data_IF_934645643760
#
_entry.id   IF_934645643760
#
_cell.length_a   1.000
_cell.length_b   1.000
_cell.length_c   1.000
_cell.angle_alpha   90.00
_cell.angle_beta   90.00
_cell.angle_gamma   90.00
#
_symmetry.space_group_name_H-M   'P 1'
#
loop_
_entity.id
_entity.type
_entity.pdbx_description
1 polymer ?
#
# COMPACT_ATOMS: atom_id res chain seq x y z
N UNK A 1 -15.23 16.58 22.00
CA UNK A 1 -15.48 15.01 21.39
C UNK A 1 -14.38 14.82 20.31
N UNK A 2 -13.35 14.06 20.97
CA UNK A 2 -12.45 14.33 20.17
C UNK A 2 -12.15 13.07 19.37
N UNK A 3 -12.67 12.85 17.91
CA UNK A 3 -12.62 11.56 17.16
C UNK A 3 -11.05 10.82 16.97
N UNK A 4 -10.74 9.53 17.89
CA UNK A 4 -9.60 9.42 17.80
C UNK A 4 -8.92 8.70 16.31
N UNK A 5 -7.76 8.25 15.96
CA UNK A 5 -7.30 8.11 14.83
C UNK A 5 -7.90 6.74 14.60
N UNK A 6 -8.22 5.69 15.33
CA UNK A 6 -8.80 3.83 15.33
C UNK A 6 -10.47 4.75 15.03
N UNK A 7 -11.03 5.77 15.08
CA UNK A 7 -12.57 5.99 14.85
C UNK A 7 -12.42 6.65 13.55
N UNK A 8 -11.37 6.79 12.74
CA UNK A 8 -11.43 7.57 11.19
C UNK A 8 -10.83 6.14 10.60
N UNK A 9 -10.04 5.13 11.39
CA UNK A 9 -9.79 4.07 10.41
C UNK A 9 -10.73 3.30 10.48
N UNK A 10 -11.88 2.89 11.29
CA UNK A 10 -13.18 2.25 11.75
C UNK A 10 -14.04 2.47 10.50
N UNK A 11 -14.39 4.41 10.14
CA UNK A 11 -14.93 4.82 9.45
C UNK A 11 -14.46 4.30 8.11
N UNK A 12 -13.29 4.56 7.74
CA UNK A 12 -12.61 4.41 6.67
C UNK A 12 -12.73 2.70 6.10
N UNK A 13 -12.61 1.93 6.80
CA UNK A 13 -12.79 0.64 6.62
C UNK A 13 -14.25 0.12 6.04
N UNK A 14 -15.19 0.55 6.95
CA UNK A 14 -16.38 0.81 6.39
C UNK A 14 -16.71 0.72 4.81
N UNK A 15 -16.24 1.78 4.30
CA UNK A 15 -16.49 2.89 3.58
C UNK A 15 -15.84 2.22 2.16
N UNK A 16 -14.57 1.34 2.36
CA UNK A 16 -14.16 0.52 1.61
C UNK A 16 -14.80 0.14 0.15
N UNK A 17 -15.67 -0.97 0.70
CA UNK A 17 -16.31 -1.53 -0.22
C UNK A 17 -17.39 -0.93 -1.22
N UNK A 18 -17.55 0.22 -1.04
CA UNK A 18 -18.54 1.31 -2.07
C UNK A 18 -17.32 2.17 -2.38
N UNK A 19 -16.24 2.64 -1.72
CA UNK A 19 -15.66 3.90 -2.20
C UNK A 19 -14.29 4.14 -2.82
N UNK A 20 -13.66 2.51 -2.62
CA UNK A 20 -12.47 2.31 -2.54
C UNK A 20 -11.66 2.24 -3.95
N UNK A 21 -12.40 2.72 -5.16
CA UNK A 21 -11.76 2.83 -6.37
C UNK A 21 -12.57 4.14 -6.75
N UNK A 22 -12.82 4.85 -6.05
CA UNK A 22 -14.07 6.68 -6.46
C UNK A 22 -12.54 6.94 -6.61
N UNK A 23 -12.78 8.17 -7.58
CA UNK A 23 -12.27 9.21 -7.76
C UNK A 23 -12.84 10.62 -7.68
N UNK A 24 -12.11 11.39 -7.10
CA UNK A 24 -12.43 12.84 -7.06
C UNK A 24 -12.32 13.60 -8.18
N UNK A 25 -12.43 14.78 -7.89
CA UNK A 25 -12.30 15.81 -9.54
C UNK A 25 -11.06 16.08 -9.71
N UNK A 26 -9.82 15.69 -8.99
CA UNK A 26 -8.30 15.67 -9.17
C UNK A 26 -8.07 14.20 -10.43
N UNK A 27 -8.94 13.30 -10.03
CA UNK A 27 -8.63 11.98 -10.45
C UNK A 27 -8.13 10.52 -9.51
N UNK A 28 -7.98 11.27 -8.14
CA UNK A 28 -7.23 10.91 -7.11
C UNK A 28 -8.36 10.08 -6.13
N UNK A 29 -7.98 9.10 -6.17
CA UNK A 29 -8.70 7.41 -5.00
C UNK A 29 -8.12 8.30 -3.51
N UNK A 30 -9.29 7.79 -2.70
CA UNK A 30 -8.75 8.12 -0.97
C UNK A 30 -7.54 7.51 -0.83
N UNK A 31 -7.49 6.09 -1.38
CA UNK A 31 -5.54 5.44 -1.14
C UNK A 31 -4.45 6.55 -1.07
N UNK A 32 -4.79 7.45 -2.76
CA UNK A 32 -3.79 8.50 -2.90
C UNK A 32 -4.07 10.01 -2.51
N UNK A 33 -5.27 9.93 -1.99
CA UNK A 33 -5.19 11.30 -0.71
C UNK A 33 -4.90 11.14 1.00
N UNK A 34 -4.88 9.85 1.74
CA UNK A 34 -4.56 9.42 2.53
C UNK A 34 -2.74 9.04 2.33
N UNK A 35 -2.14 8.39 1.74
CA UNK A 35 -0.87 8.12 1.27
C UNK A 35 0.09 9.92 0.94
N UNK A 36 -0.36 10.39 0.26
CA UNK A 36 0.25 11.67 -0.09
C UNK A 36 0.19 12.29 1.47
N UNK A 37 -1.13 12.23 2.09
CA UNK A 37 -0.89 13.31 3.51
C UNK A 37 -0.25 13.06 4.45
N UNK A 38 -0.28 11.25 4.20
CA UNK A 38 0.78 10.68 5.25
C UNK A 38 -0.10 9.30 6.68
N UNK A 39 -1.29 10.07 6.25
CA UNK A 39 -2.57 9.18 7.15
C UNK A 39 -2.08 7.33 6.81
N UNK A 40 -0.98 6.97 7.48
CA UNK A 40 -0.56 5.65 7.12
C UNK A 40 -1.83 4.80 7.72
N UNK A 41 -2.63 4.97 9.09
CA UNK A 41 -3.66 3.75 9.50
C UNK A 41 -4.83 4.51 8.53
N UNK A 42 -4.95 5.51 7.65
CA UNK A 42 -6.54 4.98 6.81
C UNK A 42 -5.70 4.44 5.70
N UNK A 43 -4.40 4.53 5.27
CA UNK A 43 -3.60 3.69 4.19
C UNK A 43 -3.95 2.36 4.60
N UNK A 44 -3.47 1.83 5.87
CA UNK A 44 -3.97 0.21 6.25
C UNK A 44 -5.44 0.26 6.24
N UNK A 45 -5.88 0.63 6.43
CA UNK A 45 -7.43 0.63 6.88
C UNK A 45 -8.17 0.24 5.55
N UNK A 46 -7.77 1.21 4.10
CA UNK A 46 -8.22 1.20 2.97
C UNK A 46 -6.84 0.14 2.30
N UNK A 47 -5.75 -0.22 2.58
CA UNK A 47 -5.29 -1.16 1.91
C UNK A 47 -3.64 -2.12 2.42
N UNK A 48 -4.89 -3.25 3.59
CA UNK A 48 -4.17 -3.52 4.39
C UNK A 48 -2.89 -4.06 4.00
N UNK A 49 -1.72 -4.60 5.08
CA UNK A 49 -0.92 -5.11 4.26
C UNK A 49 -1.22 -7.01 5.05
N UNK A 50 -0.63 -7.73 4.19
CA UNK A 50 -1.27 -9.13 4.29
C UNK A 50 -0.77 -9.72 5.63
N UNK A 51 -1.30 -11.09 5.33
CA UNK A 51 -0.75 -12.07 6.37
C UNK A 51 0.71 -12.63 5.93
N UNK A 52 1.21 -12.11 5.25
CA UNK A 52 2.03 -12.31 4.60
C UNK A 52 3.88 -11.35 4.67
N UNK A 53 3.10 -9.97 4.89
CA UNK A 53 3.33 -8.83 5.16
C UNK A 53 3.97 -8.18 4.05
N UNK A 54 3.04 -8.33 3.41
CA UNK A 54 3.36 -7.61 1.87
C UNK A 54 2.15 -6.75 1.46
N UNK A 55 2.47 -5.30 2.06
CA UNK A 55 2.03 -3.90 1.65
C UNK A 55 1.73 -3.48 0.29
N UNK A 56 1.00 -2.70 0.40
CA UNK A 56 -0.08 -1.79 -0.52
C UNK A 56 1.13 -1.57 -1.26
N UNK A 57 2.38 -1.31 -1.24
CA UNK A 57 3.12 -0.64 -1.81
C UNK A 57 4.16 -1.64 -2.81
N UNK A 58 4.59 -2.64 -2.14
CA UNK A 58 4.82 -3.80 -2.79
C UNK A 58 3.95 -4.39 -4.35
N UNK A 59 2.35 -4.69 -3.72
CA UNK A 59 1.49 -4.89 -4.74
C UNK A 59 1.66 -4.13 -5.94
N UNK A 60 1.69 -2.72 -5.61
CA UNK A 60 2.08 -1.66 -6.57
C UNK A 60 3.03 -2.11 -7.62
N UNK A 61 4.26 -2.10 -7.16
CA UNK A 61 5.36 -2.86 -7.28
C UNK A 61 5.22 -3.28 -8.74
N UNK A 62 4.75 -5.02 -8.15
CA UNK A 62 3.96 -6.10 -8.79
C UNK A 62 3.34 -5.89 -9.83
N UNK A 63 2.59 -5.06 -9.71
CA UNK A 63 1.35 -4.54 -11.23
C UNK A 63 2.23 -3.63 -12.24
N UNK A 64 3.26 -3.06 -11.68
CA UNK A 64 3.94 -2.41 -12.66
C UNK A 64 3.39 -0.64 -12.44
N UNK A 65 2.87 -0.85 -11.26
CA UNK A 65 1.79 0.57 -11.06
C UNK A 65 2.14 1.96 -10.63
N UNK A 66 2.72 2.57 -11.91
CA UNK A 66 3.58 3.61 -11.45
C UNK A 66 3.47 5.11 -10.27
N UNK A 67 1.97 5.10 -10.42
CA UNK A 67 1.08 6.37 -10.17
C UNK A 67 0.66 5.67 -8.47
N UNK A 68 0.36 3.83 -8.15
CA UNK A 68 -0.05 3.72 -7.16
C UNK A 68 1.52 3.59 -6.16
N UNK A 69 2.20 3.49 -7.11
CA UNK A 69 3.89 3.35 -6.47
C UNK A 69 4.16 4.64 -5.55
N UNK A 70 3.44 6.24 -6.63
CA UNK A 70 4.30 7.22 -6.22
C UNK A 70 2.87 7.89 -5.08
N UNK A 71 2.24 7.55 -5.12
CA UNK A 71 0.80 7.15 -3.87
C UNK A 71 1.41 6.49 -2.73
N UNK A 72 1.57 5.28 -2.84
CA UNK A 72 1.71 4.68 -1.25
C UNK A 72 3.48 4.55 -0.96
N UNK A 73 4.27 5.36 -1.72
CA UNK A 73 5.64 5.25 -0.87
C UNK A 73 5.86 6.26 0.27
N UNK A 74 5.18 7.38 -0.08
CA UNK A 74 5.33 8.19 1.36
C UNK A 74 4.46 7.78 2.51
N UNK A 75 3.64 6.93 2.38
CA UNK A 75 2.86 6.52 4.05
C UNK A 75 3.56 4.63 4.32
N UNK A 76 4.45 4.34 3.40
CA UNK A 76 5.23 3.11 3.54
C UNK A 76 6.37 2.99 3.92
N UNK A 77 7.33 4.14 3.88
CA UNK A 77 8.78 4.87 3.77
C UNK A 77 9.78 3.77 4.33
N UNK A 78 9.59 2.90 5.46
CA UNK A 78 9.84 2.36 6.16
C UNK A 78 9.78 1.07 6.29
N UNK A 79 8.74 0.63 6.08
CA UNK A 79 8.10 -1.16 6.47
C UNK A 79 8.72 -1.86 5.41
N UNK A 80 9.28 -2.94 6.60
CA UNK A 80 9.81 -4.05 6.11
C UNK A 80 9.34 -5.42 6.14
N UNK A 81 9.26 -6.46 5.18
CA UNK A 81 8.51 -7.91 5.76
C UNK A 81 9.49 -8.67 6.86
N UNK A 82 8.87 -8.99 7.64
CA UNK A 82 9.62 -10.10 8.31
C UNK A 82 9.01 -11.71 8.15
N UNK A 83 8.34 -12.04 7.25
CA UNK A 83 8.00 -13.57 6.81
C UNK A 83 8.62 -13.24 4.90
N UNK A 84 8.72 -14.56 4.75
CA UNK A 84 9.60 -15.21 3.50
C UNK A 84 8.23 -15.38 2.17
N UNK A 85 8.33 -14.87 1.34
CA UNK A 85 7.50 -15.09 -0.12
C UNK A 85 8.01 -15.61 -1.16
N UNK A 86 7.74 -15.83 -2.28
CA UNK A 86 8.52 -16.30 -3.90
C UNK A 86 7.33 -14.72 -4.57
N UNK A 87 8.61 -14.53 -5.12
CA UNK A 87 8.61 -13.43 -6.24
C UNK A 87 8.83 -13.63 -7.44
N UNK A 88 8.47 -13.62 -8.34
CA UNK A 88 8.50 -13.76 -9.93
C UNK A 88 10.15 -15.51 -10.09
N UNK A 89 9.74 -16.36 -9.12
CA UNK A 89 10.95 -17.34 -9.15
C UNK A 89 11.68 -16.77 -7.72
N UNK A 90 12.21 -15.79 -7.10
CA UNK A 90 13.18 -15.67 -6.12
C UNK A 90 12.35 -15.85 -4.96
N UNK A 91 12.91 -16.20 -4.04
CA UNK A 91 12.79 -16.69 -2.68
C UNK A 91 13.37 -15.35 -1.91
N UNK A 92 12.39 -14.49 -1.16
CA UNK A 92 12.63 -13.36 -1.08
C UNK A 92 12.74 -13.41 0.95
N UNK A 93 13.56 -13.21 1.63
CA UNK A 93 13.72 -13.25 3.45
C UNK A 93 13.42 -12.08 3.31
N UNK A 94 13.01 -11.07 4.34
CA UNK A 94 12.84 -9.97 4.76
C UNK A 94 12.71 -8.65 3.39
N UNK A 95 12.43 -9.33 2.51
CA UNK A 95 11.77 -8.70 1.19
C UNK A 95 11.84 -6.93 1.42
N UNK A 96 11.79 -6.09 0.87
CA UNK A 96 11.38 -4.81 0.78
C UNK A 96 10.60 -4.49 -0.75
N UNK A 97 10.27 -3.33 -0.88
CA UNK A 97 9.44 -2.99 -2.69
C UNK A 97 10.45 -2.83 -3.07
N UNK A 98 11.88 -2.19 -2.64
CA UNK A 98 12.61 -1.77 -3.52
C UNK A 98 13.49 -2.99 -4.15
N UNK A 99 13.55 -4.12 -3.19
CA UNK A 99 14.40 -5.25 -3.31
C UNK A 99 13.90 -6.05 -4.16
N UNK A 100 11.86 -5.70 -4.28
CA UNK A 100 10.88 -6.38 -5.66
C UNK A 100 11.31 -5.87 -6.50
N UNK A 101 10.76 -4.35 -6.73
CA UNK A 101 11.73 -3.89 -8.38
C UNK A 101 12.92 -4.02 -8.95
N UNK A 102 14.11 -4.15 -8.44
CA UNK A 102 15.21 -4.57 -8.99
C UNK A 102 15.24 -5.98 -9.13
N UNK A 103 14.63 -7.18 -8.55
CA UNK A 103 14.39 -8.50 -9.31
C UNK A 103 13.33 -8.51 -10.63
N UNK A 104 12.15 -7.31 -10.45
CA UNK A 104 11.67 -7.84 -11.81
C UNK A 104 12.61 -7.24 -12.93
N UNK A 105 13.01 -6.27 -12.93
CA UNK A 105 13.83 -5.74 -14.06
C UNK A 105 14.96 -6.79 -14.59
N UNK A 106 15.04 -7.88 -14.02
CA UNK A 106 15.60 -8.88 -14.37
C UNK A 106 15.17 -9.58 -15.23
N UNK A 107 14.16 -9.44 -15.79
CA UNK A 107 13.34 -10.47 -16.65
C UNK A 107 12.74 -9.83 -18.04
N UNK A 108 13.40 -8.07 -18.23
CA UNK A 108 13.12 -7.85 -19.44
C UNK A 108 14.17 -7.43 -20.16
#
# INVERSE_FOLDING_TARGET
MIATEEDYARAASLLVPYEKDLIDSEGKTALVIAAEIGYEIVVEAIDPTDENDITALMRAVNRNDAEAVKAVILSQRRRKTYKEFTISGWYMRKGTALMMAAAMDTQN
#
